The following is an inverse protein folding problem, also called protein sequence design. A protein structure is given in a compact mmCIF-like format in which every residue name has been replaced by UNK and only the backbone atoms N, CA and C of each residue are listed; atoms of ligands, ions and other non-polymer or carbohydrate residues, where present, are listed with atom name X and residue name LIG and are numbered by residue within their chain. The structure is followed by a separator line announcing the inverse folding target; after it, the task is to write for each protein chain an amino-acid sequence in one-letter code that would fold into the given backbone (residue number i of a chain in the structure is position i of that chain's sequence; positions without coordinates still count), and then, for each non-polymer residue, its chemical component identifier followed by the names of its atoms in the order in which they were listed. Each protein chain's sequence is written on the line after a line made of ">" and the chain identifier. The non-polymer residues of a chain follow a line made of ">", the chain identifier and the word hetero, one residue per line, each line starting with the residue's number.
data_IF_690020428557
#
_entry.id   IF_690020428557
#
_cell.length_a   1.000
_cell.length_b   1.000
_cell.length_c   1.000
_cell.angle_alpha   90.00
_cell.angle_beta   90.00
_cell.angle_gamma   90.00
#
_symmetry.space_group_name_H-M   'P 1'
#
loop_
_entity.id
_entity.type
_entity.pdbx_description
1 polymer ?
#
# COMPACT_ATOMS: atom_id res chain seq x y z
N UNK A 1 -30.81 13.90 0.94
CA UNK A 1 -29.47 13.79 -0.22
C UNK A 1 -28.77 12.64 0.05
N UNK A 2 -28.46 11.27 -1.06
CA UNK A 2 -28.53 10.08 -0.50
C UNK A 2 -26.98 10.08 0.01
N UNK A 3 -26.35 9.46 1.03
CA UNK A 3 -25.00 9.70 0.82
C UNK A 3 -23.82 9.01 -0.27
N UNK A 4 -24.51 7.96 -1.12
CA UNK A 4 -23.76 7.61 -2.32
C UNK A 4 -23.11 8.31 -2.92
N UNK A 5 -23.27 9.46 -3.39
CA UNK A 5 -22.15 10.27 -3.92
C UNK A 5 -21.25 10.22 -3.61
N UNK A 6 -20.56 10.38 -2.34
CA UNK A 6 -19.32 10.18 -1.75
C UNK A 6 -18.26 9.23 -2.13
N UNK A 7 -18.65 7.58 -2.25
CA UNK A 7 -17.74 7.24 -2.87
C UNK A 7 -17.92 6.91 -4.85
N UNK A 8 -16.32 6.92 -5.20
CA UNK A 8 -16.50 6.73 -6.64
C UNK A 8 -16.70 5.27 -6.82
N UNK A 9 -17.72 4.97 -7.86
CA UNK A 9 -18.07 3.79 -8.03
C UNK A 9 -16.85 2.91 -8.80
N UNK A 10 -16.29 1.22 -8.77
CA UNK A 10 -15.82 0.47 -9.29
C UNK A 10 -16.85 0.59 -10.67
N UNK A 11 -15.78 -0.04 -12.04
CA UNK A 11 -16.54 -0.30 -13.02
C UNK A 11 -17.71 -1.38 -13.09
N UNK A 12 -17.14 -2.19 -12.08
CA UNK A 12 -18.35 -3.24 -11.85
C UNK A 12 -20.03 -3.19 -10.87
N UNK A 13 -20.52 -3.16 -11.75
CA UNK A 13 -22.05 -2.86 -11.13
C UNK A 13 -22.61 -3.71 -9.97
N UNK A 14 -21.76 -4.50 -9.18
CA UNK A 14 -21.49 -5.57 -8.40
C UNK A 14 -21.31 -4.94 -7.07
N UNK A 15 -20.18 -3.84 -7.21
CA UNK A 15 -19.23 -3.67 -5.76
C UNK A 15 -19.41 -2.21 -5.62
N UNK A 16 -20.63 -1.89 -5.46
CA UNK A 16 -20.75 -0.20 -5.81
C UNK A 16 -19.69 0.50 -4.52
N UNK A 17 -19.42 -0.31 -3.65
CA UNK A 17 -18.47 0.57 -2.06
C UNK A 17 -17.44 0.07 -2.41
N UNK A 18 -16.32 -0.80 -3.29
CA UNK A 18 -15.42 -0.74 -3.50
C UNK A 18 -15.02 -1.80 -2.03
N UNK A 19 -16.44 -2.54 -0.85
CA UNK A 19 -15.90 -3.64 -0.25
C UNK A 19 -14.95 -4.93 -0.34
N UNK A 20 -14.43 -4.89 0.57
CA UNK A 20 -12.92 -6.42 0.49
C UNK A 20 -14.02 -7.21 1.71
N UNK A 21 -14.51 -7.81 1.56
CA UNK A 21 -14.91 -9.10 3.19
C UNK A 21 -13.13 -9.49 3.66
N UNK A 22 -13.04 -9.14 4.76
CA UNK A 22 -12.34 -10.11 5.72
C UNK A 22 -12.50 -11.45 5.80
N UNK A 23 -11.28 -12.51 5.53
CA UNK A 23 -11.59 -14.04 6.18
C UNK A 23 -11.55 -14.01 7.62
N UNK A 24 -12.14 -15.01 7.88
CA UNK A 24 -12.11 -15.19 9.35
C UNK A 24 -10.35 -15.43 9.78
N UNK A 25 -9.49 -16.17 9.15
CA UNK A 25 -8.34 -16.12 9.41
C UNK A 25 -7.67 -14.50 9.63
N UNK A 26 -7.93 -13.63 8.80
CA UNK A 26 -7.60 -12.40 8.78
C UNK A 26 -7.90 -11.53 9.98
N UNK A 27 -9.19 -11.65 10.62
CA UNK A 27 -9.96 -10.98 10.98
C UNK A 27 -9.68 -11.39 12.72
N UNK A 28 -9.11 -12.80 13.10
CA UNK A 28 -8.66 -13.06 13.98
C UNK A 28 -7.01 -12.96 14.57
N UNK A 29 -5.77 -12.89 12.97
CA UNK A 29 -4.57 -12.37 13.11
C UNK A 29 -4.40 -10.85 13.24
N UNK A 30 -5.71 -10.32 12.87
CA UNK A 30 -6.04 -8.59 13.14
C UNK A 30 -5.72 -9.08 14.57
N UNK A 31 -7.10 -9.44 15.24
CA UNK A 31 -7.53 -9.39 17.00
C UNK A 31 -6.19 -9.73 17.54
N UNK A 32 -5.98 -11.08 17.14
CA UNK A 32 -4.65 -11.75 18.26
C UNK A 32 -3.26 -10.83 18.02
N UNK A 33 -3.09 -9.76 17.14
CA UNK A 33 -2.03 -8.83 17.01
C UNK A 33 -2.62 -7.44 17.63
N UNK A 34 -3.45 -7.51 18.36
CA UNK A 34 -3.99 -5.91 19.26
C UNK A 34 -3.50 -6.43 20.48
N UNK A 35 -2.49 -4.78 20.99
CA UNK A 35 -2.40 -4.94 22.31
C UNK A 35 -3.56 -4.54 23.33
N UNK A 36 -3.18 -5.43 24.09
CA UNK A 36 -4.61 -5.44 25.20
C UNK A 36 -4.46 -4.42 25.92
N UNK A 37 -5.45 -3.84 26.67
CA UNK A 37 -5.27 -2.88 27.51
C UNK A 37 -5.39 -3.30 28.42
N UNK A 38 -4.61 -2.72 29.42
CA UNK A 38 -4.42 -3.05 31.25
C UNK A 38 -5.77 -2.93 31.66
N UNK A 39 -6.83 -2.26 31.41
CA UNK A 39 -7.89 -2.71 32.51
C UNK A 39 -9.00 -3.75 31.47
N UNK A 40 -8.64 -4.57 30.69
CA UNK A 40 -9.34 -5.30 29.31
C UNK A 40 -9.99 -4.47 28.35
N UNK A 41 -11.41 -5.37 28.39
CA UNK A 41 -11.83 -4.55 26.70
C UNK A 41 -13.54 -4.88 27.28
N UNK A 42 -13.98 -3.79 27.50
CA UNK A 42 -15.29 -3.91 27.85
C UNK A 42 -16.23 -3.20 26.33
N UNK A 43 -15.59 -2.13 25.96
CA UNK A 43 -15.92 -1.33 24.81
C UNK A 43 -15.26 -1.70 23.34
N UNK A 44 -15.83 -2.29 22.50
CA UNK A 44 -15.41 -2.09 21.25
C UNK A 44 -16.44 -1.46 20.06
N UNK A 45 -15.45 -0.81 19.11
CA UNK A 45 -16.00 -0.19 17.94
C UNK A 45 -15.78 -0.87 16.61
N UNK A 46 -16.64 -0.85 15.51
CA UNK A 46 -15.97 -1.84 14.25
C UNK A 46 -16.49 -0.47 13.13
N UNK A 47 -16.08 -0.05 12.72
CA UNK A 47 -16.15 0.81 11.43
C UNK A 47 -16.09 0.32 10.36
N UNK A 48 -17.04 0.33 9.54
CA UNK A 48 -17.97 -0.24 8.74
C UNK A 48 -17.45 -1.57 8.28
N UNK A 49 -18.53 -2.28 9.40
CA UNK A 49 -18.50 -3.20 9.66
C UNK A 49 -18.83 -4.77 8.62
N UNK A 50 -19.24 -4.48 7.41
CA UNK A 50 -19.27 -5.33 6.53
C UNK A 50 -20.49 -6.57 7.18
N UNK A 51 -20.13 -7.95 7.12
CA UNK A 51 -20.70 -9.13 7.37
C UNK A 51 -20.01 -9.48 8.46
N UNK A 52 -19.32 -8.13 9.80
CA UNK A 52 -19.35 -8.80 11.17
C UNK A 52 -17.96 -9.43 11.48
N UNK A 53 -16.95 -9.71 10.34
CA UNK A 53 -16.00 -10.94 10.56
C UNK A 53 -14.75 -10.26 11.56
N UNK A 54 -14.62 -8.87 11.87
CA UNK A 54 -13.56 -8.39 12.67
C UNK A 54 -14.63 -8.28 14.01
N UNK A 55 -15.94 -7.79 14.01
CA UNK A 55 -16.56 -7.98 15.37
C UNK A 55 -16.59 -9.65 15.81
N UNK A 56 -16.59 -10.43 15.26
CA UNK A 56 -16.93 -11.96 15.60
C UNK A 56 -16.03 -12.51 15.88
N UNK A 57 -14.39 -11.90 15.08
CA UNK A 57 -13.17 -12.17 15.50
C UNK A 57 -12.92 -11.63 17.59
N UNK A 58 -13.53 -10.69 17.44
CA UNK A 58 -13.19 -9.73 18.64
C UNK A 58 -13.90 -10.43 19.56
N UNK A 59 -15.18 -10.47 19.59
CA UNK A 59 -16.23 -11.03 20.74
C UNK A 59 -15.77 -12.52 20.97
N UNK A 60 -14.69 -13.04 19.91
CA UNK A 60 -14.46 -14.42 20.31
C UNK A 60 -13.35 -14.37 21.27
N UNK A 61 -12.49 -13.49 21.44
CA UNK A 61 -11.38 -13.30 21.73
C UNK A 61 -11.75 -12.35 23.47
N UNK A 62 -12.79 -11.46 23.52
CA UNK A 62 -13.31 -10.76 23.97
C UNK A 62 -14.81 -10.79 24.83
N UNK A 63 -15.03 -12.27 25.43
CA UNK A 63 -17.21 -12.27 25.22
C UNK A 63 -17.72 -11.73 26.16
N UNK A 64 -17.03 -10.72 26.99
CA UNK A 64 -17.47 -10.38 28.05
C UNK A 64 -17.91 -8.59 27.25
N UNK A 65 -17.32 -8.48 26.40
CA UNK A 65 -17.10 -7.28 25.63
C UNK A 65 -18.63 -6.97 24.67
N UNK A 66 -18.85 -5.52 24.81
CA UNK A 66 -20.31 -5.06 24.25
C UNK A 66 -19.40 -4.66 22.75
N UNK A 67 -19.87 -4.52 22.06
CA UNK A 67 -19.76 -3.82 20.42
C UNK A 67 -20.80 -2.74 19.96
N UNK A 68 -20.16 -1.80 19.01
CA UNK A 68 -21.02 -1.12 18.10
C UNK A 68 -20.47 -1.15 16.72
N UNK A 69 -21.13 -1.66 16.01
CA UNK A 69 -21.10 -1.56 14.62
C UNK A 69 -21.39 -0.26 13.91
N UNK A 70 -20.82 0.31 12.93
CA UNK A 70 -21.15 1.21 12.26
C UNK A 70 -21.03 0.60 10.74
N UNK A 71 -22.38 0.87 9.54
CA UNK A 71 -22.55 0.01 8.49
C UNK A 71 -23.20 0.87 7.45
N UNK A 72 -23.38 1.17 6.93
CA UNK A 72 -23.88 1.93 5.55
C UNK A 72 -24.47 1.37 4.55
N UNK A 73 -24.24 0.12 4.80
CA UNK A 73 -24.91 -0.77 3.38
C UNK A 73 -26.19 -1.48 4.34
N UNK A 74 -27.70 -1.62 3.51
CA UNK A 74 -28.65 -1.82 4.22
C UNK A 74 -28.44 -3.57 4.39
N UNK A 75 -27.98 -4.21 3.14
CA UNK A 75 -28.40 -5.66 2.87
C UNK A 75 -27.02 -6.07 3.98
N UNK A 76 -26.07 -5.98 4.52
CA UNK A 76 -25.13 -5.92 5.93
C UNK A 76 -25.27 -5.54 6.73
N UNK A 77 -26.60 -4.47 7.11
CA UNK A 77 -26.95 -4.14 8.44
C UNK A 77 -28.00 -5.50 8.60
N UNK A 78 -28.78 -5.66 7.74
CA UNK A 78 -29.82 -6.74 7.97
C UNK A 78 -29.56 -8.51 8.38
N UNK A 79 -28.05 -8.73 7.60
CA UNK A 79 -27.05 -9.87 8.05
C UNK A 79 -26.37 -9.69 9.75
N UNK A 80 -26.19 -8.13 9.89
CA UNK A 80 -25.57 -8.31 11.22
C UNK A 80 -26.71 -8.40 12.43
N UNK A 81 -28.04 -8.03 11.96
CA UNK A 81 -28.87 -8.07 13.18
C UNK A 81 -29.54 -9.58 12.98
N UNK A 82 -29.14 -10.17 12.14
CA UNK A 82 -29.78 -11.59 12.24
C UNK A 82 -28.37 -12.72 12.65
N UNK A 83 -27.41 -12.35 12.67
CA UNK A 83 -26.22 -13.11 13.09
C UNK A 83 -25.54 -12.92 14.13
N UNK A 84 -25.82 -11.24 14.73
CA UNK A 84 -24.95 -10.51 16.11
C UNK A 84 -25.50 -11.27 17.20
N UNK A 85 -25.11 -10.96 18.30
CA UNK A 85 -25.77 -11.28 19.74
C UNK A 85 -26.84 -9.69 19.76
N UNK A 86 -27.65 -10.16 20.45
CA UNK A 86 -28.75 -9.37 20.99
C UNK A 86 -27.79 -7.90 21.83
N UNK A 87 -27.13 -7.91 22.34
CA UNK A 87 -26.45 -7.01 23.18
C UNK A 87 -26.04 -5.89 22.09
N UNK A 88 -25.35 -6.50 21.13
CA UNK A 88 -24.70 -5.73 20.01
C UNK A 88 -25.46 -4.37 19.22
N UNK A 89 -24.65 -3.10 19.92
CA UNK A 89 -25.51 -1.95 19.46
C UNK A 89 -25.06 -1.60 17.96
N UNK A 90 -26.03 -2.11 16.87
CA UNK A 90 -25.79 -2.16 15.40
C UNK A 90 -26.38 -0.97 14.80
N UNK A 91 -25.63 0.04 14.14
CA UNK A 91 -26.02 1.62 13.20
C UNK A 91 -25.85 1.63 11.94
N UNK A 92 -26.71 1.55 11.53
CA UNK A 92 -27.04 1.64 9.84
C UNK A 92 -26.60 3.36 9.26
N UNK A 93 -25.68 3.53 9.17
CA UNK A 93 -25.18 4.52 9.07
C UNK A 93 -23.75 4.55 7.99
N UNK A 94 -23.20 5.85 7.67
CA UNK A 94 -22.03 5.86 7.29
C UNK A 94 -21.21 6.35 8.57
N UNK A 95 -20.35 5.33 8.90
CA UNK A 95 -19.27 5.45 9.73
C UNK A 95 -18.44 6.95 9.85
N UNK A 96 -18.20 7.64 8.81
CA UNK A 96 -17.80 8.96 8.21
C UNK A 96 -18.56 10.01 8.75
N UNK A 97 -19.91 9.66 9.14
CA UNK A 97 -20.69 10.68 9.37
C UNK A 97 -20.10 11.20 11.33
N UNK A 98 -21.05 12.30 11.40
CA UNK A 98 -20.53 12.63 13.36
C UNK A 98 -21.41 12.46 13.80
N UNK A 99 -21.44 12.31 15.12
CA UNK A 99 -22.45 12.07 16.15
C UNK A 99 -22.96 10.82 16.48
N UNK A 100 -22.51 9.79 16.03
CA UNK A 100 -23.21 8.71 16.29
C UNK A 100 -22.07 8.10 17.12
N UNK A 101 -20.94 8.38 17.70
CA UNK A 101 -20.02 7.93 18.53
C UNK A 101 -20.00 8.80 20.07
N UNK A 102 -21.13 9.90 20.18
CA UNK A 102 -21.09 10.49 21.29
C UNK A 102 -21.38 9.94 22.40
N UNK A 103 -20.50 9.74 23.41
CA UNK A 103 -20.47 9.69 25.10
C UNK A 103 -20.20 7.63 24.57
N UNK A 104 -19.24 7.14 23.47
CA UNK A 104 -18.45 5.71 23.37
C UNK A 104 -17.34 6.35 24.26
N UNK A 105 -16.60 5.23 24.71
CA UNK A 105 -15.68 5.21 25.01
C UNK A 105 -14.90 3.66 25.00
N UNK A 106 -13.86 3.50 23.41
CA UNK A 106 -13.40 2.59 22.82
C UNK A 106 -12.32 2.14 23.66
N UNK A 107 -12.12 0.97 24.31
CA UNK A 107 -11.18 0.29 24.36
C UNK A 107 -10.43 -0.39 23.47
N UNK A 108 -11.02 -0.93 21.79
CA UNK A 108 -10.67 -1.31 20.82
C UNK A 108 -11.68 -0.60 19.48
N UNK A 109 -11.03 0.08 18.70
CA UNK A 109 -11.34 0.42 17.63
C UNK A 109 -10.67 -0.51 16.51
N UNK A 110 -11.76 -1.16 15.41
CA UNK A 110 -11.33 -2.17 14.64
C UNK A 110 -11.90 -1.51 13.32
N UNK A 111 -11.42 -1.76 11.98
CA UNK A 111 -11.67 -1.59 10.77
C UNK A 111 -11.19 -2.15 9.27
N UNK A 112 -11.79 -2.83 8.67
CA UNK A 112 -11.58 -2.89 6.87
C UNK A 112 -12.18 -1.82 6.08
N UNK A 113 -11.61 -0.73 6.33
CA UNK A 113 -12.52 0.26 5.21
C UNK A 113 -12.51 0.32 3.23
N UNK A 114 -13.51 0.42 3.00
CA UNK A 114 -13.08 0.62 1.26
C UNK A 114 -11.59 1.16 1.34
N UNK A 115 -10.76 1.14 -0.13
CA UNK A 115 -9.40 1.35 -0.89
C UNK A 115 -9.47 2.14 -1.74
N UNK A 116 -10.84 2.57 -2.28
CA UNK A 116 -11.48 3.86 -3.12
C UNK A 116 -10.60 5.19 -2.95
N UNK A 117 -11.04 6.44 -3.45
CA UNK A 117 -11.03 7.13 -3.05
C UNK A 117 -12.42 8.10 -2.66
N UNK A 118 -12.70 8.85 -1.80
CA UNK A 118 -13.72 9.63 -1.69
C UNK A 118 -14.19 10.84 -1.58
N UNK A 119 -15.39 11.61 -1.95
CA UNK A 119 -15.01 12.80 -1.58
C UNK A 119 -15.20 13.62 -0.56
N UNK A 120 -14.08 14.74 -0.03
CA UNK A 120 -14.41 15.11 1.14
C UNK A 120 -15.57 15.56 1.13
N UNK A 121 -16.17 15.69 2.81
CA UNK A 121 -17.40 16.16 2.98
C UNK A 121 -17.05 17.08 4.00
N UNK A 122 -18.02 17.58 4.24
CA UNK A 122 -17.92 18.44 5.96
C UNK A 122 -17.75 17.62 7.45
N UNK A 123 -18.39 16.57 7.06
CA UNK A 123 -17.52 15.87 7.95
C UNK A 123 -16.53 15.36 8.01
N UNK A 124 -15.95 14.69 6.96
CA UNK A 124 -14.47 14.32 7.02
C UNK A 124 -13.45 15.68 6.95
N UNK A 125 -13.55 16.99 6.90
CA UNK A 125 -12.86 17.98 6.93
C UNK A 125 -12.91 18.14 8.43
N UNK A 126 -14.31 18.25 9.14
CA UNK A 126 -14.74 18.30 10.20
C UNK A 126 -13.73 17.44 11.25
N UNK A 127 -13.70 15.81 10.88
CA UNK A 127 -13.07 15.29 11.94
C UNK A 127 -11.18 15.40 11.71
N UNK A 128 -10.86 15.79 9.95
CA UNK A 128 -9.45 15.44 10.05
C UNK A 128 -8.78 16.77 10.78
N UNK A 129 -9.73 17.70 10.82
CA UNK A 129 -9.44 18.91 11.52
C UNK A 129 -9.04 18.91 13.09
N UNK A 130 -9.85 18.27 13.61
CA UNK A 130 -10.26 17.82 15.24
C UNK A 130 -9.09 16.52 15.29
N UNK A 131 -8.53 16.27 14.57
CA UNK A 131 -8.07 14.81 15.07
C UNK A 131 -6.26 15.50 14.93
N UNK A 132 -5.84 16.52 14.14
CA UNK A 132 -4.75 17.17 13.41
C UNK A 132 -3.56 15.93 12.55
N UNK A 133 -4.20 15.01 12.38
CA UNK A 133 -4.18 14.07 11.62
C UNK A 133 -3.54 14.29 10.52
N UNK A 134 -2.15 14.28 9.97
CA UNK A 134 -1.71 14.65 8.50
C UNK A 134 -1.97 13.68 8.03
N UNK A 135 -3.13 13.54 7.01
CA UNK A 135 -3.98 12.59 6.16
C UNK A 135 -3.70 13.54 4.83
N UNK A 136 -3.12 13.10 3.80
CA UNK A 136 -2.96 13.97 2.71
C UNK A 136 -4.66 13.48 1.53
N UNK A 137 -4.61 14.81 1.07
CA UNK A 137 -6.17 14.66 0.32
C UNK A 137 -5.44 14.97 -1.35
N UNK A 138 -5.85 15.08 -2.25
CA UNK A 138 -5.68 15.55 -3.70
C UNK A 138 -6.66 16.06 -4.38
N UNK A 139 -7.16 17.35 -4.17
CA UNK A 139 -7.84 18.31 -4.07
C UNK A 139 -9.11 17.56 -3.42
N UNK A 140 -10.59 17.24 -4.26
CA UNK A 140 -11.97 16.95 -2.96
C UNK A 140 -11.50 15.57 -2.58
N UNK A 141 -10.57 15.19 -2.69
CA UNK A 141 -10.63 14.00 -3.21
C UNK A 141 -9.43 13.37 -1.61
N UNK A 142 -10.23 12.34 -1.21
CA UNK A 142 -9.39 11.63 0.13
C UNK A 142 -9.11 9.66 -0.30
N UNK A 143 -8.54 9.60 -0.03
CA UNK A 143 -8.20 7.73 0.28
C UNK A 143 -9.39 7.60 1.35
N UNK A 144 -10.20 6.27 0.90
CA UNK A 144 -11.36 5.65 1.92
C UNK A 144 -10.54 5.16 3.35
N UNK A 145 -9.50 4.22 3.14
CA UNK A 145 -8.39 3.67 4.05
C UNK A 145 -7.96 4.78 5.24
N UNK A 146 -7.36 5.75 4.38
CA UNK A 146 -6.78 6.99 5.45
C UNK A 146 -8.02 7.84 6.10
N UNK A 147 -9.09 7.96 5.56
CA UNK A 147 -10.40 8.82 6.18
C UNK A 147 -10.33 7.76 7.28
N UNK A 148 -10.91 6.12 6.88
CA UNK A 148 -11.45 5.47 8.17
C UNK A 148 -10.06 5.40 8.89
N UNK A 149 -8.58 5.48 8.76
CA UNK A 149 -7.51 5.78 10.15
C UNK A 149 -8.25 6.98 10.96
N UNK A 150 -8.16 8.27 10.06
CA UNK A 150 -8.89 9.31 10.86
C UNK A 150 -9.62 9.09 11.84
N UNK A 151 -11.11 8.46 11.15
CA UNK A 151 -12.04 8.46 11.98
C UNK A 151 -11.62 7.62 13.45
N UNK A 152 -10.56 6.44 12.89
CA UNK A 152 -10.54 5.97 14.16
C UNK A 152 -10.00 6.15 15.22
N UNK A 153 -9.29 6.89 14.82
CA UNK A 153 -8.22 7.97 15.93
C UNK A 153 -8.92 8.86 16.22
N UNK A 154 -10.19 9.75 15.54
CA UNK A 154 -11.23 10.35 16.54
C UNK A 154 -12.02 9.38 17.48
N UNK A 155 -12.10 7.70 16.96
CA UNK A 155 -13.00 7.56 17.96
C UNK A 155 -11.95 7.04 19.55
N UNK A 156 -10.77 7.14 19.03
CA UNK A 156 -9.93 6.40 20.30
C UNK A 156 -9.08 7.31 21.30
N UNK A 157 -9.09 7.04 22.56
CA UNK A 157 -8.16 7.76 23.39
C UNK A 157 -6.66 7.25 24.05
N UNK A 158 -6.22 7.69 24.82
CA UNK A 158 -5.34 7.03 25.12
C UNK A 158 -5.64 5.64 25.92
N UNK A 159 -4.48 4.89 25.55
CA UNK A 159 -5.22 3.28 26.30
C UNK A 159 -5.53 2.46 25.50
N UNK A 160 -6.84 2.94 24.03
CA UNK A 160 -7.19 2.44 23.12
C UNK A 160 -6.60 1.68 22.04
N UNK A 161 -6.53 0.27 21.75
CA UNK A 161 -6.13 -0.58 21.16
C UNK A 161 -6.66 0.07 19.56
N UNK A 162 -6.21 0.17 18.65
CA UNK A 162 -6.30 0.15 17.10
C UNK A 162 -5.74 -0.94 16.35
N UNK A 163 -6.92 -1.34 15.56
CA UNK A 163 -6.48 -2.75 14.54
C UNK A 163 -7.18 -2.19 13.22
N UNK A 164 -6.24 -1.67 12.10
CA UNK A 164 -6.63 -1.19 10.85
C UNK A 164 -6.33 -2.22 10.02
N UNK A 165 -7.10 -2.50 8.55
CA UNK A 165 -6.46 -2.81 7.19
C UNK A 165 -6.53 -1.97 6.79
N UNK A 166 -5.67 -1.60 5.69
CA UNK A 166 -5.15 -0.56 5.12
C UNK A 166 -4.11 -1.13 3.69
N UNK A 167 -4.35 -0.09 2.88
CA UNK A 167 -3.47 -0.67 1.27
C UNK A 167 -2.36 -0.13 1.59
N UNK A 168 -1.31 -0.79 0.40
CA UNK A 168 -0.43 0.20 0.04
C UNK A 168 0.22 1.14 0.29
N UNK A 169 -0.39 2.13 -0.40
CA UNK A 169 0.09 3.32 -0.15
C UNK A 169 -0.16 4.07 1.43
N UNK A 170 -0.74 3.63 2.18
CA UNK A 170 -0.28 4.70 3.63
C UNK A 170 0.75 4.23 4.33
N UNK A 171 1.19 2.68 3.68
CA UNK A 171 2.56 1.79 4.09
C UNK A 171 3.85 2.80 3.28
N UNK A 172 3.96 3.04 2.20
CA UNK A 172 4.62 2.89 1.12
C UNK A 172 4.60 4.53 1.03
N UNK A 173 3.44 5.05 0.05
CA UNK A 173 3.83 5.91 -0.46
C UNK A 173 4.10 7.36 0.59
N UNK A 174 5.34 8.08 -0.16
CA UNK A 174 5.97 9.46 0.41
C UNK A 174 5.06 10.30 0.93
N UNK A 175 3.88 10.84 0.49
CA UNK A 175 2.84 11.35 0.56
C UNK A 175 2.34 11.23 2.15
N UNK A 176 2.29 9.57 2.63
CA UNK A 176 1.98 9.10 3.74
C UNK A 176 2.58 9.77 5.06
N UNK A 177 3.97 9.81 4.25
CA UNK A 177 4.71 9.77 5.50
C UNK A 177 4.94 10.41 6.94
N UNK A 178 4.19 11.45 6.91
CA UNK A 178 4.03 12.39 8.34
C UNK A 178 2.79 11.91 9.04
N UNK A 179 1.91 11.15 8.25
CA UNK A 179 1.24 10.22 8.64
C UNK A 179 1.48 9.13 9.86
N UNK A 180 2.57 8.02 8.71
CA UNK A 180 3.53 6.78 9.63
C UNK A 180 4.03 7.59 10.64
N UNK A 181 4.64 8.66 10.08
CA UNK A 181 5.50 9.62 11.80
C UNK A 181 4.39 10.28 13.08
N UNK A 182 2.90 10.31 12.93
CA UNK A 182 2.54 10.47 13.91
C UNK A 182 1.99 9.14 14.72
N UNK A 183 1.58 8.00 14.04
CA UNK A 183 1.24 6.64 14.35
C UNK A 183 2.47 5.86 14.71
N UNK A 184 3.79 6.22 14.41
CA UNK A 184 5.08 5.57 15.15
C UNK A 184 5.14 6.36 16.69
N UNK A 185 4.99 7.54 16.44
CA UNK A 185 4.97 8.77 18.14
C UNK A 185 3.99 8.29 18.94
N UNK A 186 3.12 7.65 18.68
CA UNK A 186 1.60 7.85 19.21
C UNK A 186 0.90 6.47 19.57
N UNK A 187 1.61 5.48 18.65
CA UNK A 187 0.96 3.83 18.89
C UNK A 187 2.29 3.60 20.06
N UNK A 188 2.10 2.98 21.35
CA UNK A 188 2.59 1.68 21.74
C UNK A 188 2.71 0.39 21.07
N UNK A 189 3.54 -0.79 20.79
CA UNK A 189 3.40 -1.90 20.32
C UNK A 189 3.01 -1.48 18.91
N UNK A 190 3.58 -0.60 17.86
CA UNK A 190 3.06 -0.78 16.89
C UNK A 190 3.65 -2.25 16.01
N UNK A 191 2.85 -2.24 15.18
CA UNK A 191 2.91 -3.46 14.81
C UNK A 191 2.31 -3.56 13.15
N UNK A 192 3.15 -3.90 11.99
CA UNK A 192 2.57 -4.12 10.53
C UNK A 192 3.05 -5.43 9.94
N UNK A 193 1.23 -6.07 9.45
CA UNK A 193 1.63 -7.02 9.33
C UNK A 193 1.44 -7.27 7.75
N UNK A 194 2.31 -7.27 6.74
CA UNK A 194 2.13 -7.27 5.38
C UNK A 194 1.00 -8.90 5.09
N UNK A 195 0.08 -8.74 4.49
CA UNK A 195 -0.73 -9.99 4.35
C UNK A 195 -0.59 -10.25 2.46
N UNK A 196 -0.24 -11.63 2.29
CA UNK A 196 -0.52 -12.03 0.83
C UNK A 196 -1.46 -11.21 0.04
N UNK A 197 -1.08 -10.99 -1.49
CA UNK A 197 -1.97 -10.24 -2.38
C UNK A 197 -3.08 -10.91 -2.53
N UNK A 198 -3.54 -12.19 -2.05
CA UNK A 198 -4.75 -13.44 -2.72
C UNK A 198 -5.32 -13.47 -1.29
N UNK A 199 -4.97 -13.14 -0.60
CA UNK A 199 -5.89 -12.94 1.03
C UNK A 199 -6.98 -12.54 0.95
N UNK A 200 -7.83 -11.50 -0.11
CA UNK A 200 -8.88 -11.66 -0.40
C UNK A 200 -9.67 -11.98 -1.90
N UNK A 201 -10.73 -12.55 -1.36
CA UNK A 201 -11.31 -13.21 -2.85
C UNK A 201 -11.81 -12.34 -4.02
N UNK A 202 -11.58 -12.25 -5.11
CA UNK A 202 -11.49 -11.15 -6.41
C UNK A 202 -11.09 -10.27 -6.16
N UNK A 203 -9.91 -9.86 -5.27
CA UNK A 203 -8.78 -8.45 -5.24
C UNK A 203 -7.66 -8.66 -5.00
N UNK A 204 -7.12 -8.65 -6.15
CA UNK A 204 -5.36 -8.70 -5.90
C UNK A 204 -5.10 -7.22 -5.30
N UNK A 205 -5.31 -7.32 -4.41
CA UNK A 205 -4.96 -6.16 -3.53
C UNK A 205 -3.87 -6.29 -2.20
N UNK A 206 -2.41 -5.57 -2.35
CA UNK A 206 -1.81 -5.82 -1.48
C UNK A 206 -1.89 -4.96 -0.25
N UNK A 207 -2.15 -5.67 1.04
CA UNK A 207 -3.06 -4.75 2.25
C UNK A 207 -1.86 -5.12 3.35
N UNK A 208 -2.50 -4.54 4.44
CA UNK A 208 -1.29 -4.65 5.48
C UNK A 208 -2.19 -4.40 6.97
N UNK A 209 -2.20 -5.45 7.88
CA UNK A 209 -2.69 -5.23 9.36
C UNK A 209 -1.45 -4.07 9.78
N UNK A 210 -2.46 -2.90 10.71
CA UNK A 210 -2.03 -1.85 11.52
C UNK A 210 -2.49 -2.12 12.80
N UNK A 211 -1.87 -2.55 13.46
CA UNK A 211 -2.33 -2.48 15.16
C UNK A 211 -1.05 -1.86 16.20
N UNK A 212 -1.77 -1.53 17.04
CA UNK A 212 -1.39 -0.18 18.56
C UNK A 212 -2.25 -0.34 19.33
N UNK A 213 -1.25 0.64 20.56
CA UNK A 213 -2.28 0.77 21.11
C UNK A 213 -1.85 2.51 21.53
N UNK A 214 -3.22 3.79 21.72
CA UNK A 214 -2.82 4.82 21.50
C UNK A 214 -2.31 5.29 22.78
N UNK A 215 -0.95 6.35 23.05
CA UNK A 215 -0.60 6.61 24.02
C UNK A 215 0.47 7.70 23.73
N UNK A 216 1.01 8.18 24.91
CA UNK A 216 1.38 9.53 24.31
C UNK A 216 3.84 9.19 24.34
N UNK A 217 3.83 7.75 23.99
CA UNK A 217 4.91 7.48 24.33
C UNK A 217 5.98 7.69 22.79
N UNK A 218 6.88 8.47 23.21
CA UNK A 218 7.96 8.81 22.11
C UNK A 218 9.14 7.62 21.34
N UNK A 219 9.06 7.82 20.22
CA UNK A 219 10.25 6.76 19.66
C UNK A 219 10.49 5.62 20.04
N UNK A 220 9.61 4.70 19.00
CA UNK A 220 9.55 2.56 19.33
C UNK A 220 10.21 2.51 18.40
N UNK A 221 10.80 1.34 18.54
CA UNK A 221 11.19 0.29 17.29
C UNK A 221 9.73 0.24 16.89
N UNK A 222 9.30 -0.20 15.52
CA UNK A 222 8.08 -1.05 14.89
C UNK A 222 8.52 -2.21 14.52
N UNK A 223 7.44 -3.19 14.67
CA UNK A 223 7.93 -4.85 14.44
C UNK A 223 6.94 -4.77 13.13
N UNK A 224 7.59 -5.60 11.90
CA UNK A 224 7.24 -5.77 10.88
C UNK A 224 7.17 -7.27 10.87
N UNK A 225 5.64 -7.78 10.34
CA UNK A 225 5.32 -9.30 9.86
C UNK A 225 4.57 -9.33 8.52
N UNK A 226 5.14 -10.94 8.25
CA UNK A 226 4.48 -11.21 6.74
C UNK A 226 3.55 -12.73 7.65
N UNK A 227 2.80 -12.36 6.92
CA UNK A 227 1.83 -14.01 6.79
C UNK A 227 1.14 -14.24 5.34
N UNK A 228 1.33 -15.66 5.40
CA UNK A 228 0.62 -16.22 4.61
C UNK A 228 -0.83 -15.79 4.07
N UNK A 229 -1.53 -16.29 3.28
CA UNK A 229 -2.90 -17.06 2.38
C UNK A 229 -3.73 -16.96 3.53
N UNK A 230 -3.22 -17.77 4.65
CA UNK A 230 -3.81 -18.30 5.99
C UNK A 230 -4.34 -17.52 7.25
N UNK A 231 -3.14 -16.84 7.09
CA UNK A 231 -3.23 -15.50 8.49
C UNK A 231 -2.29 -16.32 9.28
N UNK A 232 -0.90 -17.30 8.85
CA UNK A 232 -0.20 -17.63 9.40
C UNK A 232 0.86 -16.60 9.49
N UNK A 233 2.14 -16.31 10.92
CA UNK A 233 2.87 -15.65 10.66
C UNK A 233 3.80 -16.30 9.83
N UNK A 234 4.96 -16.23 9.25
CA UNK A 234 5.77 -16.54 8.39
C UNK A 234 7.13 -16.32 8.54
N UNK A 235 7.08 -14.85 8.84
CA UNK A 235 8.04 -14.12 9.27
C UNK A 235 8.40 -12.80 10.10
N UNK A 236 9.09 -12.34 10.57
CA UNK A 236 8.90 -10.97 11.46
C UNK A 236 10.18 -10.50 11.50
N UNK A 237 10.44 -9.20 11.71
CA UNK A 237 11.76 -7.97 11.88
C UNK A 237 11.47 -7.03 13.02
N UNK A 238 12.10 -6.17 13.00
CA UNK A 238 12.22 -5.17 13.95
C UNK A 238 12.76 -3.77 13.14
N UNK A 239 12.26 -2.78 12.87
CA UNK A 239 13.28 -1.53 12.85
C UNK A 239 12.95 -0.40 13.44
N UNK A 240 13.87 0.49 13.44
CA UNK A 240 13.99 1.52 13.81
C UNK A 240 13.04 2.66 13.56
N UNK A 241 12.35 3.53 14.20
CA UNK A 241 11.52 4.42 13.86
C UNK A 241 11.69 5.39 12.43
N UNK A 242 13.06 6.04 12.23
CA UNK A 242 13.58 6.56 11.49
C UNK A 242 13.46 5.87 10.24
N UNK A 243 13.62 4.84 10.10
CA UNK A 243 13.81 3.70 9.16
C UNK A 243 11.64 3.78 8.76
N UNK A 244 11.48 3.80 9.53
CA UNK A 244 9.58 3.32 9.55
C UNK A 244 9.15 4.38 9.17
N UNK A 245 9.33 5.47 9.55
CA UNK A 245 8.87 6.68 8.70
C UNK A 245 8.80 6.81 7.40
N UNK A 246 9.92 6.17 6.65
CA UNK A 246 10.04 6.51 5.15
C UNK A 246 8.56 5.41 4.69
N UNK A 247 8.91 3.51 5.37
CA UNK A 247 8.34 2.96 4.72
C UNK A 247 7.71 1.68 6.03
N UNK A 248 6.96 1.19 5.91
CA UNK A 248 6.66 -0.24 6.95
C UNK A 248 6.79 -1.52 6.16
N UNK A 249 6.80 -1.75 4.83
CA UNK A 249 6.33 -2.83 4.41
C UNK A 249 7.71 -4.14 4.96
N UNK A 250 7.37 -5.24 4.98
CA UNK A 250 8.27 -6.20 5.41
C UNK A 250 9.01 -6.72 4.66
N UNK A 251 8.42 -6.95 3.30
CA UNK A 251 9.62 -7.20 2.17
C UNK A 251 10.65 -5.65 1.74
N UNK A 252 10.18 -5.11 1.81
CA UNK A 252 11.19 -4.15 1.40
C UNK A 252 12.43 -4.49 2.41
N UNK A 253 12.35 -4.29 3.95
CA UNK A 253 13.12 -4.48 4.86
C UNK A 253 13.88 -5.63 4.76
N UNK A 254 13.06 -6.90 4.41
CA UNK A 254 13.62 -7.85 4.39
C UNK A 254 14.81 -8.39 3.03
N UNK A 255 14.26 -7.58 2.29
CA UNK A 255 15.23 -7.52 1.17
C UNK A 255 16.25 -6.99 1.45
N UNK A 256 16.43 -5.64 1.98
CA UNK A 256 17.23 -4.74 2.15
C UNK A 256 18.15 -4.99 3.55
N UNK A 257 17.78 -6.23 4.02
CA UNK A 257 18.33 -6.92 5.25
C UNK A 257 19.11 -7.84 4.61
N UNK A 258 18.87 -8.68 3.65
CA UNK A 258 19.48 -9.66 2.75
C UNK A 258 20.46 -8.97 1.70
N UNK A 259 20.67 -7.46 1.26
CA UNK A 259 20.97 -7.04 0.13
C UNK A 259 22.41 -6.22 1.58
N UNK A 260 22.04 -5.40 2.43
CA UNK A 260 23.25 -5.41 3.23
C UNK A 260 23.97 -6.55 4.39
N UNK A 261 23.97 -7.28 3.75
CA UNK A 261 24.41 -8.81 4.16
C UNK A 261 25.20 -9.04 3.06
N UNK A 262 25.35 -8.35 2.20
CA UNK A 262 26.41 -8.21 0.55
C UNK A 262 26.98 -7.26 0.61
N UNK A 263 28.18 -7.41 1.28
CA UNK A 263 29.19 -6.24 1.83
C UNK A 263 29.59 -5.61 0.64
N UNK A 264 29.18 -5.55 -0.68
CA UNK A 264 29.77 -5.50 -2.24
C UNK A 264 29.22 -4.04 -2.70
N UNK A 265 28.19 -2.93 -1.89
CA UNK A 265 27.73 -1.76 -2.17
C UNK A 265 28.73 -0.83 -2.40
N UNK A 266 28.89 -0.17 -3.51
CA UNK A 266 29.28 0.90 -3.41
C UNK A 266 28.49 1.72 -2.92
N UNK A 267 29.31 3.51 -2.54
CA UNK A 267 28.23 4.45 -2.31
C UNK A 267 27.10 5.29 -3.18
N UNK A 268 28.04 4.00 -4.60
CA UNK A 268 27.16 5.13 -5.33
C UNK A 268 25.87 4.80 -6.19
N UNK A 269 24.70 5.67 -6.31
CA UNK A 269 23.67 5.16 -6.88
C UNK A 269 23.62 5.61 -8.54
N UNK A 270 22.21 5.43 -8.71
CA UNK A 270 21.98 5.49 -10.58
C UNK A 270 22.32 7.17 -10.60
N UNK A 271 21.62 7.69 -9.68
CA UNK A 271 21.74 9.56 -9.33
C UNK A 271 23.17 10.13 -9.94
N UNK A 272 24.04 9.32 -8.72
CA UNK A 272 25.34 9.72 -8.45
C UNK A 272 26.11 9.21 -9.77
N UNK A 273 25.70 8.79 -11.02
CA UNK A 273 26.35 8.04 -11.78
C UNK A 273 26.24 9.11 -13.04
N UNK A 274 25.13 9.73 -12.72
CA UNK A 274 24.64 10.98 -14.01
C UNK A 274 23.50 9.77 -14.64
N UNK A 275 23.02 8.75 -14.84
CA UNK A 275 21.92 8.47 -15.18
C UNK A 275 20.47 9.46 -15.48
N UNK A 276 20.11 9.46 -16.56
CA UNK A 276 18.61 9.77 -17.07
C UNK A 276 18.18 8.89 -17.68
N UNK A 277 16.97 9.15 -16.61
CA UNK A 277 15.77 8.21 -16.90
C UNK A 277 14.63 9.18 -17.33
N UNK A 278 14.18 8.51 -18.18
CA UNK A 278 13.08 8.84 -19.58
C UNK A 278 12.10 7.82 -19.56
N UNK A 279 10.62 8.28 -19.71
CA UNK A 279 9.90 7.51 -19.97
C UNK A 279 9.04 7.42 -21.35
N UNK A 280 8.76 6.48 -22.13
CA UNK A 280 8.43 6.82 -23.00
C UNK A 280 6.82 7.64 -23.76
N UNK A 281 7.15 8.10 -24.44
CA UNK A 281 5.68 8.77 -24.90
C UNK A 281 4.45 8.69 -25.39
N UNK A 282 4.09 7.56 -25.35
CA UNK A 282 2.83 6.97 -26.09
C UNK A 282 2.62 5.91 -25.10
N UNK A 283 1.38 5.27 -25.07
CA UNK A 283 1.05 3.95 -24.69
C UNK A 283 1.12 3.27 -26.24
N UNK A 284 1.16 1.75 -26.00
CA UNK A 284 1.28 0.90 -27.25
C UNK A 284 0.39 1.30 -28.36
N UNK A 285 -1.14 1.42 -27.72
CA UNK A 285 -2.21 1.26 -28.54
C UNK A 285 -2.24 2.85 -29.54
N UNK A 286 -1.73 3.55 -28.99
CA UNK A 286 -1.35 4.64 -29.64
C UNK A 286 -0.33 4.47 -30.26
N UNK A 287 0.53 3.89 -30.00
CA UNK A 287 2.06 3.90 -31.28
C UNK A 287 0.96 3.33 -32.47
N UNK A 288 0.12 1.86 -32.15
CA UNK A 288 -0.14 1.00 -33.18
C UNK A 288 -1.02 1.80 -34.59
N UNK A 289 -2.08 2.67 -33.41
CA UNK A 289 -3.32 3.74 -34.23
C UNK A 289 -1.99 4.57 -35.35
N UNK A 290 -1.02 4.71 -34.67
CA UNK A 290 -0.31 5.70 -35.95
C UNK A 290 0.93 5.02 -36.66
N UNK A 291 0.29 3.84 -36.66
CA UNK A 291 1.73 2.67 -37.74
C UNK A 291 2.78 2.89 -36.88
N UNK A 292 3.17 3.00 -36.18
CA UNK A 292 4.74 3.16 -35.59
C UNK A 292 4.73 2.07 -34.51
N UNK A 293 6.05 1.16 -34.71
CA UNK A 293 6.16 -0.04 -34.18
C UNK A 293 7.55 0.87 -32.69
N UNK A 294 7.12 -0.03 -31.46
CA UNK A 294 7.60 1.01 -30.13
C UNK A 294 7.75 -0.51 -29.07
N UNK A 295 9.09 -0.64 -28.87
CA UNK A 295 9.63 -1.64 -27.83
C UNK A 295 8.21 -1.23 -26.47
N UNK A 296 7.66 -2.36 -26.39
CA UNK A 296 7.05 -2.73 -25.41
C UNK A 296 7.29 -3.80 -23.89
N UNK A 297 6.51 -3.64 -22.95
CA UNK A 297 6.67 -4.54 -22.07
C UNK A 297 7.08 -6.23 -22.68
N UNK A 298 6.03 -6.43 -23.58
CA UNK A 298 5.60 -7.83 -23.95
C UNK A 298 7.04 -8.34 -25.09
N UNK A 299 7.80 -7.36 -25.36
CA UNK A 299 9.37 -7.78 -26.25
C UNK A 299 10.17 -7.59 -25.51
N UNK A 300 10.61 -7.65 -23.74
CA UNK A 300 11.43 -8.13 -22.99
C UNK A 300 11.31 -9.73 -22.94
N UNK A 301 12.28 -10.36 -23.51
CA UNK A 301 12.66 -11.56 -23.71
C UNK A 301 13.75 -12.26 -22.57
N UNK A 302 13.17 -13.04 -21.50
CA UNK A 302 13.73 -13.47 -20.31
C UNK A 302 15.19 -13.71 -20.70
N UNK A 303 16.08 -13.75 -21.40
CA UNK A 303 17.68 -13.70 -21.93
C UNK A 303 17.91 -12.80 -22.85
N UNK A 304 17.38 -11.55 -23.51
CA UNK A 304 17.55 -10.96 -24.34
C UNK A 304 18.56 -9.52 -23.88
N UNK A 305 19.80 -9.87 -23.67
CA UNK A 305 20.95 -9.29 -23.18
C UNK A 305 21.13 -7.75 -24.15
N UNK A 306 20.93 -8.00 -25.54
CA UNK A 306 21.06 -7.91 -26.54
C UNK A 306 20.30 -7.24 -27.60
N UNK A 307 19.82 -5.92 -27.71
CA UNK A 307 18.61 -5.39 -28.20
C UNK A 307 18.69 -4.43 -29.80
N UNK A 308 18.17 -5.41 -30.74
CA UNK A 308 18.28 -4.27 -31.99
C UNK A 308 16.85 -3.75 -32.59
N UNK A 309 16.99 -2.34 -32.58
CA UNK A 309 16.20 -1.47 -32.21
C UNK A 309 15.86 -1.35 -34.13
N UNK A 310 14.99 -1.11 -34.33
CA UNK A 310 14.75 -0.83 -35.93
C UNK A 310 13.61 0.54 -36.17
N UNK A 311 13.72 1.61 -36.93
CA UNK A 311 12.55 2.35 -36.69
C UNK A 311 12.83 3.43 -35.95
N UNK A 312 13.11 4.95 -36.31
CA UNK A 312 12.72 6.15 -35.27
C UNK A 312 12.08 6.91 -35.83
N UNK A 313 11.06 7.74 -34.55
CA UNK A 313 10.46 8.80 -35.09
C UNK A 313 10.55 9.73 -34.00
N UNK A 314 11.86 11.08 -34.72
CA UNK A 314 12.56 12.13 -33.65
C UNK A 314 11.31 12.69 -32.71
N UNK A 315 9.82 12.53 -33.22
CA UNK A 315 9.06 13.52 -32.66
C UNK A 315 8.49 12.79 -31.19
N UNK A 316 9.02 11.79 -30.82
CA UNK A 316 8.64 10.77 -29.68
C UNK A 316 10.22 10.83 -29.26
N UNK A 317 10.21 10.09 -27.97
CA UNK A 317 11.31 9.36 -27.61
C UNK A 317 12.02 8.15 -28.24
N UNK A 318 13.45 8.45 -28.02
CA UNK A 318 14.03 7.46 -28.81
C UNK A 318 15.02 6.73 -28.30
N UNK A 319 14.70 5.59 -28.13
CA UNK A 319 16.34 4.59 -27.72
C UNK A 319 17.54 4.22 -28.86
N UNK A 320 18.63 4.76 -28.59
CA UNK A 320 19.92 4.63 -29.06
C UNK A 320 20.58 3.89 -28.54
N UNK A 321 22.22 3.01 -29.47
CA UNK A 321 22.93 2.42 -28.71
C UNK A 321 23.54 3.18 -27.52
N UNK A 322 23.70 1.63 -26.23
CA UNK A 322 24.06 2.24 -25.02
C UNK A 322 23.13 2.31 -24.49
N UNK A 323 22.06 3.01 -24.50
CA UNK A 323 20.93 3.31 -23.54
C UNK A 323 20.35 1.77 -23.14
N UNK A 324 19.81 1.57 -21.80
CA UNK A 324 19.56 0.25 -21.04
C UNK A 324 17.69 0.62 -21.09
N UNK A 325 16.48 -0.38 -21.42
CA UNK A 325 15.50 -0.43 -21.13
C UNK A 325 15.36 -0.89 -20.27
N UNK A 326 13.99 -0.69 -19.19
CA UNK A 326 13.43 -1.55 -18.12
C UNK A 326 12.08 -1.36 -18.31
N UNK A 327 11.03 -2.45 -17.37
CA UNK A 327 9.80 -2.52 -17.70
C UNK A 327 9.38 -0.87 -16.61
N UNK A 328 8.53 -0.20 -16.43
CA UNK A 328 8.34 0.42 -15.44
C UNK A 328 7.13 -0.13 -15.11
N UNK A 329 6.15 -0.67 -15.66
CA UNK A 329 4.89 -1.14 -15.02
C UNK A 329 4.99 -2.76 -15.56
N UNK A 330 4.34 -3.85 -14.35
CA UNK A 330 4.37 -5.01 -14.62
C UNK A 330 4.53 -5.96 -13.82
N UNK A 331 3.84 -6.67 -12.56
CA UNK A 331 4.35 -7.49 -12.16
C UNK A 331 5.12 -8.49 -12.70
N UNK A 332 5.21 -9.01 -13.47
CA UNK A 332 6.67 -10.24 -14.22
C UNK A 332 7.12 -9.81 -14.97
N UNK A 333 7.34 -8.24 -15.94
CA UNK A 333 8.18 -8.06 -16.45
C UNK A 333 9.30 -7.15 -15.60
N UNK A 334 9.00 -6.92 -14.73
CA UNK A 334 10.01 -5.67 -13.80
C UNK A 334 11.46 -6.29 -13.70
N UNK A 335 11.30 -7.21 -13.86
CA UNK A 335 12.92 -8.09 -13.40
C UNK A 335 13.44 -7.87 -14.70
N UNK A 336 13.07 -7.74 -15.56
CA UNK A 336 13.22 -7.70 -17.21
C UNK A 336 14.36 -6.44 -17.59
N UNK A 337 15.25 -6.61 -18.45
CA UNK A 337 16.12 -5.11 -18.70
C UNK A 337 16.79 -5.74 -19.88
N UNK A 338 17.05 -4.76 -20.87
CA UNK A 338 17.51 -4.99 -21.82
C UNK A 338 18.71 -3.92 -22.57
N UNK A 339 19.79 -4.35 -23.20
CA UNK A 339 21.36 -3.05 -23.70
C UNK A 339 20.51 -2.98 -25.34
N UNK A 340 20.33 -1.56 -25.30
CA UNK A 340 20.34 -1.43 -26.86
C UNK A 340 21.75 -1.49 -27.80
N UNK A 341 21.98 -1.84 -28.21
CA UNK A 341 23.27 -2.41 -28.75
C UNK A 341 23.19 -1.81 -30.35
N UNK A 342 22.54 -1.76 -31.22
CA UNK A 342 22.47 -1.47 -32.44
C UNK A 342 20.97 -0.61 -33.10
N UNK A 343 21.18 0.21 -33.83
CA UNK A 343 19.77 1.60 -34.19
C UNK A 343 19.24 1.82 -32.90
N UNK A 344 17.92 2.40 -33.63
CA UNK A 344 17.18 3.65 -32.59
C UNK A 344 15.66 3.20 -33.14
N UNK A 345 15.14 3.13 -31.61
CA UNK A 345 13.30 3.04 -32.09
C UNK A 345 12.71 3.55 -30.99
N UNK A 346 11.68 3.49 -31.34
CA UNK A 346 10.54 4.17 -30.19
C UNK A 346 10.09 3.31 -28.97
N UNK A 347 9.58 3.51 -27.71
CA UNK A 347 9.45 2.45 -26.51
C UNK A 347 8.01 3.27 -26.18
N UNK A 348 7.53 2.48 -25.88
CA UNK A 348 5.92 2.91 -24.89
C UNK A 348 6.33 3.39 -23.51
N UNK A 349 5.20 4.27 -23.04
CA UNK A 349 5.11 4.47 -21.64
C UNK A 349 5.07 3.51 -20.51
N UNK A 350 5.41 2.56 -20.52
CA UNK A 350 5.44 1.25 -20.11
C UNK A 350 6.94 1.38 -19.49
N UNK A 351 7.65 1.62 -20.55
CA UNK A 351 9.13 1.46 -20.50
C UNK A 351 9.78 2.90 -19.91
N UNK A 352 10.87 2.56 -19.20
CA UNK A 352 11.84 3.42 -19.37
C UNK A 352 13.27 3.21 -20.57
N UNK A 353 14.09 4.10 -20.41
CA UNK A 353 14.71 4.57 -20.83
C UNK A 353 16.16 4.91 -20.21
N UNK A 354 16.86 4.38 -19.68
CA UNK A 354 18.32 4.49 -18.70
C UNK A 354 19.14 5.07 -19.66
N UNK A 355 19.59 6.58 -19.66
CA UNK A 355 20.96 7.05 -20.68
C UNK A 355 21.90 7.00 -19.57
N UNK A 356 23.14 6.09 -19.93
CA UNK A 356 24.33 6.39 -19.01
C UNK A 356 25.93 6.80 -19.30
N UNK A 357 26.07 7.58 -18.57
CA UNK A 357 27.94 8.06 -19.18
C UNK A 357 28.65 6.80 -19.74
N UNK A 358 29.45 6.31 -20.22
CA UNK A 358 30.42 5.60 -20.72
C UNK A 358 31.08 4.64 -19.94
N UNK A 359 31.72 5.54 -18.58
CA UNK A 359 32.51 5.10 -18.16
C UNK A 359 31.54 3.97 -17.05
N UNK A 360 30.22 4.51 -16.38
CA UNK A 360 28.86 4.05 -15.44
C UNK A 360 28.39 2.69 -16.45
N UNK A 361 28.47 2.75 -17.57
CA UNK A 361 27.61 1.78 -18.11
C UNK A 361 27.63 0.14 -17.87
N UNK A 362 28.44 -0.11 -17.80
CA UNK A 362 29.09 -1.58 -16.96
C UNK A 362 28.40 -1.74 -15.86
N UNK A 363 29.13 -0.92 -15.06
CA UNK A 363 28.56 -0.60 -13.50
C UNK A 363 27.15 -1.10 -13.03
N UNK A 364 26.19 0.10 -14.44
CA UNK A 364 24.62 0.31 -13.93
C UNK A 364 24.26 -1.31 -14.30
N UNK A 365 24.59 -1.79 -15.87
CA UNK A 365 24.34 -3.22 -16.42
C UNK A 365 24.54 -4.39 -15.46
N UNK A 366 25.56 -4.83 -14.86
CA UNK A 366 25.97 -5.29 -13.56
C UNK A 366 25.14 -5.46 -12.63
N UNK A 367 24.58 -4.27 -12.04
CA UNK A 367 23.75 -3.93 -11.13
C UNK A 367 22.44 -4.52 -11.62
N UNK A 368 21.71 -3.97 -12.49
CA UNK A 368 20.58 -4.21 -13.11
C UNK A 368 20.18 -5.82 -13.32
N UNK A 369 21.36 -6.08 -13.52
CA UNK A 369 21.18 -7.77 -14.51
C UNK A 369 21.23 -8.92 -13.01
N UNK A 370 21.78 -8.59 -11.67
CA UNK A 370 22.36 -9.04 -10.71
C UNK A 370 20.68 -9.69 -9.99
N UNK A 371 20.79 -10.40 -9.02
CA UNK A 371 19.95 -10.79 -8.18
C UNK A 371 19.58 -9.66 -7.21
N UNK A 372 20.70 -8.98 -6.61
CA UNK A 372 20.62 -7.29 -6.03
C UNK A 372 19.43 -6.76 -6.62
N UNK A 373 19.75 -6.36 -8.43
CA UNK A 373 19.28 -5.15 -8.63
C UNK A 373 17.28 -5.77 -9.05
N UNK A 374 17.63 -6.96 -9.24
CA UNK A 374 16.26 -7.68 -9.14
C UNK A 374 15.08 -7.54 -8.05
N UNK A 375 15.99 -7.66 -6.86
CA UNK A 375 15.09 -7.87 -5.55
C UNK A 375 15.13 -6.70 -5.05
N UNK A 376 16.05 -5.72 -5.76
CA UNK A 376 15.74 -4.08 -5.18
C UNK A 376 14.99 -3.83 -6.21
N UNK A 377 14.27 -3.72 -7.29
CA UNK A 377 13.00 -3.59 -8.02
C UNK A 377 12.35 -3.83 -7.59
N UNK A 378 11.78 -5.13 -7.06
CA UNK A 378 10.35 -5.69 -6.68
C UNK A 378 9.96 -4.98 -5.87
N UNK A 379 11.41 -4.56 -4.65
CA UNK A 379 10.67 -4.22 -2.81
C UNK A 379 10.45 -2.95 -3.28
N UNK A 380 11.09 -2.14 -4.17
CA UNK A 380 10.74 -0.74 -3.93
C UNK A 380 9.77 -0.11 -5.22
N UNK A 381 8.94 -1.58 -6.51
CA UNK A 381 7.56 -0.99 -6.90
C UNK A 381 6.55 -0.63 -6.00
N UNK A 382 5.85 0.13 -6.40
CA UNK A 382 4.42 0.13 -5.41
C UNK A 382 3.16 0.02 -6.51
N UNK A 383 2.26 -0.25 -6.28
CA UNK A 383 0.55 -0.37 -6.91
C UNK A 383 -0.17 -1.94 -6.50
N UNK A 384 -0.96 -1.45 -6.19
CA UNK A 384 -2.06 -2.31 -5.52
C UNK A 384 -2.33 -3.56 -6.71
N UNK A 385 -2.56 -3.05 -7.86
CA UNK A 385 -2.79 -4.10 -8.58
C UNK A 385 -1.70 -4.82 -9.75
N UNK A 386 -0.92 -3.80 -10.74
CA UNK A 386 -0.04 -3.76 -11.25
C UNK A 386 1.37 -2.62 -10.66
N UNK A 387 2.05 -3.43 -10.39
CA UNK A 387 3.35 -3.13 -9.69
C UNK A 387 4.14 -2.20 -10.36
N UNK A 388 4.33 -0.98 -10.23
CA UNK A 388 5.53 -0.04 -11.41
C UNK A 388 6.61 0.73 -10.24
N UNK A 389 7.63 1.10 -11.09
CA UNK A 389 8.81 1.81 -10.69
C UNK A 389 8.81 3.25 -10.83
N UNK A 390 8.83 4.06 -9.65
CA UNK A 390 9.28 5.71 -10.32
C UNK A 390 10.98 6.03 -10.66
N UNK A 391 10.71 7.05 -11.55
CA UNK A 391 12.14 7.79 -12.21
C UNK A 391 12.55 7.65 -10.15
N UNK A 392 12.52 8.67 -9.33
CA UNK A 392 12.95 8.73 -8.28
C UNK A 392 13.53 7.59 -7.85
N UNK A 393 12.39 6.30 -7.38
CA UNK A 393 12.72 5.59 -7.08
C UNK A 393 13.82 4.90 -7.65
N UNK A 394 13.84 4.20 -9.22
CA UNK A 394 15.57 4.18 -9.71
C UNK A 394 16.52 4.96 -9.52
N UNK A 395 16.66 6.31 -9.31
CA UNK A 395 17.76 7.20 -9.37
C UNK A 395 18.32 6.67 -8.01
N UNK A 396 17.68 6.43 -7.03
CA UNK A 396 18.29 6.07 -5.70
C UNK A 396 18.82 4.72 -5.32
N UNK A 397 18.68 3.56 -6.77
CA UNK A 397 19.07 2.38 -6.55
C UNK A 397 20.42 2.48 -6.26
N UNK A 398 20.96 1.77 -5.52
CA UNK A 398 22.60 1.72 -5.32
C UNK A 398 23.12 0.61 -6.28
N UNK A 399 24.47 1.56 -6.79
CA UNK A 399 25.13 0.62 -7.44
C UNK A 399 25.78 -0.74 -6.95
N UNK A 400 26.08 -2.43 -7.40
CA UNK A 400 27.46 -3.08 -6.71
C UNK A 400 28.52 -2.76 -7.04
N UNK A 401 29.53 -2.97 -6.29
CA UNK A 401 30.79 -2.35 -6.49
C UNK A 401 31.84 -3.35 -7.60
#
# INVERSE_FOLDING_TARGET
>A
MSNHLRYRYSRDKADRLGQVFTPESIASLLVESLPIPSQGVKQIIDLGAGQGALTKAALKRYPKSSAVLVEIDPLHVDALFATMPKNINIIKGDALDLGWENGLNADIVISNPPYGMLQLSDSINTFLSKTNLPVPTNGSWIRGDAAFVARAWMCSSRGTGLGLIVASPLVRDPSFRQLRETLINQLKGLCVTQLDTHVFDGAEVQAFLITGMRSTSRKRNVLLRKASIDGTIIDELEIGWGAAVNRLDFDYYNAMKRIGVSSSLSPDTLASVGTSIVRGSRSHNDFQRLGLDAFHTTDFKEFSEELLLKGCNHKYNVARPGDILIPRVGSRCLLNQARVVSGEGLFTESVFRLSVKERAREKVWRTLSSSFGSEWRLANASGNCAKHLTVQTLLGMPLIS
#
